data_IF_332214455903
#
_entry.id   IF_332214455903
#
_cell.length_a   1.000
_cell.length_b   1.000
_cell.length_c   1.000
_cell.angle_alpha   90.00
_cell.angle_beta   90.00
_cell.angle_gamma   90.00
#
_symmetry.space_group_name_H-M   'P 1'
#
loop_
_entity.id
_entity.type
_entity.pdbx_description
1 polymer ?
#
# COMPACT_ATOMS: atom_id res chain seq x y z
N UNK A 1 -9.05 14.73 -11.56
CA UNK A 1 -8.13 14.42 -12.64
C UNK A 1 -7.62 13.41 -11.83
N UNK A 2 -7.14 12.31 -12.13
CA UNK A 2 -7.06 11.21 -11.66
C UNK A 2 -6.00 11.22 -11.17
N UNK A 3 -5.15 10.63 -9.03
CA UNK A 3 -3.95 10.71 -8.71
C UNK A 3 -3.19 9.57 -9.68
N UNK A 4 -3.87 8.24 -9.78
CA UNK A 4 -2.73 7.28 -10.88
C UNK A 4 -3.45 6.72 -12.01
N UNK A 5 -3.12 6.77 -12.64
CA UNK A 5 -3.92 6.12 -14.14
C UNK A 5 -2.76 4.85 -14.78
N UNK A 6 -3.53 3.79 -14.59
CA UNK A 6 -2.99 2.66 -15.78
C UNK A 6 -3.38 2.84 -16.66
N UNK A 7 -3.07 2.67 -17.95
CA UNK A 7 -3.47 2.59 -19.60
C UNK A 7 -2.71 1.25 -20.18
N UNK A 8 -3.31 0.08 -20.07
CA UNK A 8 -3.14 -1.08 -21.13
C UNK A 8 -2.12 -2.00 -20.44
N UNK A 9 -2.08 -2.16 -19.21
CA UNK A 9 -0.83 -3.01 -18.69
C UNK A 9 -0.99 -4.10 -18.99
N UNK A 10 0.50 -4.25 -19.40
CA UNK A 10 0.66 -5.85 -19.63
C UNK A 10 2.28 -6.28 -19.02
N UNK A 11 2.01 -7.68 -18.21
CA UNK A 11 3.02 -7.56 -18.41
C UNK A 11 3.32 -9.51 -18.29
N UNK A 12 5.19 -10.38 -19.16
CA UNK A 12 5.20 -11.58 -18.99
C UNK A 12 6.23 -11.43 -18.90
N UNK A 13 6.55 -13.17 -17.97
CA UNK A 13 7.86 -13.82 -17.42
C UNK A 13 7.89 -14.56 -18.45
N UNK A 14 8.80 -14.98 -19.24
CA UNK A 14 9.07 -15.91 -20.29
C UNK A 14 7.75 -16.16 -21.12
N UNK A 15 7.26 -17.28 -21.15
CA UNK A 15 6.50 -17.60 -21.53
C UNK A 15 4.58 -17.29 -21.18
N UNK A 16 4.78 -17.00 -19.31
CA UNK A 16 3.58 -16.25 -19.04
C UNK A 16 2.90 -15.65 -19.09
N UNK A 17 2.11 -14.84 -19.16
CA UNK A 17 1.30 -13.65 -19.48
C UNK A 17 0.91 -13.51 -17.93
N UNK A 18 1.39 -12.63 -16.67
CA UNK A 18 1.01 -12.39 -15.47
C UNK A 18 -0.42 -11.59 -15.85
N UNK A 19 0.00 -10.73 -16.33
CA UNK A 19 -1.35 -9.08 -16.87
C UNK A 19 -1.35 -8.97 -18.45
N UNK A 20 -2.44 -8.76 -18.63
CA UNK A 20 -2.95 -8.64 -20.11
C UNK A 20 -3.71 -7.26 -19.95
N UNK A 21 -3.65 -6.24 -20.55
CA UNK A 21 -4.32 -4.90 -21.18
C UNK A 21 -4.77 -4.04 -19.82
N UNK A 22 -4.39 -4.26 -18.57
CA UNK A 22 -5.20 -3.93 -17.30
C UNK A 22 -5.43 -2.30 -17.59
N UNK A 23 -6.72 -1.75 -17.45
CA UNK A 23 -6.78 -0.18 -17.29
C UNK A 23 -7.76 0.41 -15.94
N UNK A 24 -7.08 0.76 -15.34
CA UNK A 24 -7.95 1.53 -14.39
C UNK A 24 -7.61 3.05 -13.93
N UNK A 25 -8.03 3.60 -13.15
CA UNK A 25 -7.94 5.26 -12.82
C UNK A 25 -8.33 5.61 -11.28
N UNK A 26 -7.47 5.65 -10.51
CA UNK A 26 -7.83 6.20 -8.90
C UNK A 26 -7.52 7.40 -8.64
N UNK A 27 -8.66 7.84 -8.62
CA UNK A 27 -8.80 9.74 -7.86
C UNK A 27 -8.20 9.94 -6.36
N UNK A 28 -7.65 11.40 -6.15
CA UNK A 28 -7.53 11.37 -4.55
C UNK A 28 -8.61 11.55 -4.00
N UNK A 29 -7.68 10.98 -2.92
CA UNK A 29 -8.42 10.52 -1.41
C UNK A 29 -9.34 9.40 -1.46
N UNK A 30 -9.13 8.81 -2.59
CA UNK A 30 -10.09 7.17 -2.88
C UNK A 30 -9.79 5.85 -2.35
N UNK A 31 -10.29 5.22 -1.42
CA UNK A 31 -10.36 4.04 -1.06
C UNK A 31 -10.66 2.88 -2.41
N UNK A 32 -9.51 2.71 -3.12
CA UNK A 32 -9.62 1.60 -4.40
C UNK A 32 -8.94 0.53 -3.90
N UNK A 33 -9.87 -0.60 -3.81
CA UNK A 33 -9.25 -2.25 -4.27
C UNK A 33 -9.56 -2.84 -5.21
N UNK A 34 -8.35 -3.85 -5.39
CA UNK A 34 -8.22 -5.21 -6.39
C UNK A 34 -8.09 -6.06 -5.37
N UNK A 35 -9.34 -7.00 -5.84
CA UNK A 35 -9.18 -8.23 -5.45
C UNK A 35 -9.06 -9.21 -6.38
N UNK A 36 -9.32 -10.41 -6.53
CA UNK A 36 -9.26 -11.69 -7.55
C UNK A 36 -9.15 -12.73 -6.81
N UNK A 37 -9.22 -14.15 -7.66
CA UNK A 37 -8.86 -15.36 -6.69
C UNK A 37 -6.70 -15.50 -6.94
N UNK A 38 -6.37 -16.35 -6.28
CA UNK A 38 -5.13 -16.50 -5.77
C UNK A 38 -4.05 -16.51 -7.45
N UNK A 39 -3.40 -16.38 -8.03
CA UNK A 39 -2.38 -16.02 -9.22
C UNK A 39 -3.15 -15.61 -10.44
N UNK A 40 -4.71 -14.36 -9.49
CA UNK A 40 -5.47 -13.35 -10.82
C UNK A 40 -3.99 -12.26 -10.95
N UNK A 41 -3.09 -12.32 -10.50
CA UNK A 41 -2.32 -11.16 -10.97
C UNK A 41 -1.81 -9.74 -10.15
N UNK A 42 -2.84 -9.63 -8.62
CA UNK A 42 -2.56 -8.77 -8.18
C UNK A 42 -1.25 -8.15 -7.55
N UNK A 43 -0.23 -9.01 -6.88
CA UNK A 43 0.81 -8.72 -6.60
C UNK A 43 1.62 -7.72 -7.65
N UNK A 44 1.47 -9.04 -9.04
CA UNK A 44 1.83 -8.38 -10.33
C UNK A 44 2.05 -6.92 -10.43
N UNK A 45 0.41 -6.83 -10.86
CA UNK A 45 0.13 -5.52 -10.64
C UNK A 45 0.78 -4.33 -9.38
N UNK A 46 0.69 -4.39 -8.31
CA UNK A 46 1.38 -3.95 -7.62
C UNK A 46 3.16 -3.49 -7.35
N UNK A 47 3.83 -4.73 -7.94
CA UNK A 47 5.29 -4.39 -8.32
C UNK A 47 5.59 -3.73 -10.12
N UNK A 48 4.35 -3.66 -10.78
CA UNK A 48 4.28 -2.42 -11.53
C UNK A 48 4.38 -1.50 -11.20
N UNK A 49 3.06 -1.10 -10.16
CA UNK A 49 2.98 0.20 -9.92
C UNK A 49 4.23 1.05 -8.85
N UNK A 50 4.69 0.15 -8.43
CA UNK A 50 6.32 0.63 -7.24
C UNK A 50 7.57 0.29 -8.27
N UNK A 51 7.25 -0.41 -9.60
CA UNK A 51 8.87 -0.37 -9.99
C UNK A 51 9.72 -1.16 -9.64
N UNK A 52 9.16 -2.26 -9.36
CA UNK A 52 9.97 -3.56 -8.79
C UNK A 52 9.83 -3.87 -10.35
N UNK A 53 9.05 -4.35 -10.58
CA UNK A 53 8.99 -4.39 -12.52
C UNK A 53 8.62 -3.06 -13.22
N UNK A 54 9.01 -3.15 -14.63
CA UNK A 54 8.87 -2.90 -15.52
C UNK A 54 7.59 -3.59 -16.42
N UNK A 55 6.43 -2.81 -16.76
CA UNK A 55 5.22 -3.34 -17.62
C UNK A 55 6.08 -3.74 -19.00
N UNK A 56 5.58 -4.86 -19.90
CA UNK A 56 5.93 -5.79 -20.90
C UNK A 56 5.59 -4.30 -21.68
N UNK A 57 3.78 -4.04 -21.75
CA UNK A 57 3.24 -2.73 -22.32
C UNK A 57 2.85 -2.02 -21.45
N UNK A 58 1.96 -0.84 -21.79
CA UNK A 58 0.85 -0.05 -21.60
C UNK A 58 2.20 0.81 -20.80
N UNK A 59 1.22 1.92 -19.77
CA UNK A 59 1.64 3.01 -18.80
C UNK A 59 1.08 3.65 -17.46
N UNK A 60 1.82 4.29 -16.92
CA UNK A 60 1.64 4.76 -15.74
C UNK A 60 1.68 5.88 -15.87
N UNK A 61 0.78 6.68 -14.80
CA UNK A 61 0.86 8.03 -14.76
C UNK A 61 0.73 8.51 -13.52
N UNK A 62 1.55 8.96 -13.08
CA UNK A 62 0.62 9.24 -11.57
C UNK A 62 1.31 10.83 -11.01
N UNK A 63 -0.10 11.77 -10.75
CA UNK A 63 -0.04 12.93 -10.86
C UNK A 63 0.26 13.44 -11.78
N UNK A 64 -0.17 13.01 -13.09
CA UNK A 64 0.25 14.30 -14.66
C UNK A 64 1.63 13.51 -15.15
N UNK A 65 2.71 12.80 -14.48
CA UNK A 65 3.73 12.48 -14.45
C UNK A 65 3.77 10.86 -14.78
N UNK A 66 4.21 10.38 -16.18
CA UNK A 66 5.14 9.24 -16.37
C UNK A 66 5.86 8.66 -15.21
N UNK A 67 5.65 7.37 -14.65
CA UNK A 67 5.92 6.57 -13.85
C UNK A 67 6.59 5.29 -14.64
N UNK A 68 6.49 5.15 -15.91
CA UNK A 68 6.61 3.34 -16.30
C UNK A 68 7.97 3.56 -16.08
N UNK A 69 8.63 2.20 -15.61
CA UNK A 69 10.07 1.95 -16.03
C UNK A 69 10.92 2.70 -14.88
N UNK A 70 10.12 3.62 -14.02
CA UNK A 70 10.92 4.04 -12.62
C UNK A 70 11.13 2.97 -11.70
N UNK A 71 12.41 3.08 -11.18
CA UNK A 71 12.81 2.59 -9.84
C UNK A 71 11.82 2.46 -8.98
N UNK A 72 11.91 1.62 -7.73
CA UNK A 72 11.31 1.65 -6.85
C UNK A 72 11.35 3.02 -5.53
N UNK A 73 12.59 2.93 -5.62
CA UNK A 73 13.11 4.31 -4.86
C UNK A 73 12.89 5.76 -5.44
N UNK A 74 12.24 5.89 -6.70
CA UNK A 74 11.64 7.04 -7.58
C UNK A 74 10.41 7.45 -7.41
N UNK A 75 9.64 5.65 -7.61
CA UNK A 75 8.08 5.78 -7.33
C UNK A 75 7.77 6.48 -5.99
N UNK A 76 8.24 6.13 -4.89
CA UNK A 76 8.56 6.26 -3.14
C UNK A 76 8.82 7.98 -3.30
N UNK A 77 9.59 8.30 -4.34
CA UNK A 77 10.17 9.83 -4.19
C UNK A 77 8.74 10.93 -4.77
N UNK A 78 8.07 10.19 -5.82
CA UNK A 78 6.92 10.61 -6.07
C UNK A 78 5.46 10.23 -4.98
N UNK A 79 5.55 9.87 -4.54
CA UNK A 79 4.61 9.64 -3.18
C UNK A 79 3.58 8.79 -3.58
N UNK A 80 4.03 7.82 -3.98
CA UNK A 80 3.70 6.31 -4.03
C UNK A 80 4.64 5.26 -2.97
N UNK A 81 4.06 4.75 -1.77
CA UNK A 81 4.84 3.80 -0.59
C UNK A 81 3.46 2.34 -0.39
N UNK A 82 4.86 1.36 -0.38
CA UNK A 82 3.78 0.37 -0.32
C UNK A 82 3.92 -0.46 1.24
N UNK A 83 3.20 -1.00 1.44
CA UNK A 83 3.46 -2.04 2.57
C UNK A 83 3.53 -3.72 2.11
N UNK A 84 4.34 -3.84 2.59
CA UNK A 84 4.91 -5.20 1.94
C UNK A 84 3.54 -6.27 2.78
N UNK A 85 3.10 -7.40 2.41
CA UNK A 85 2.23 -8.56 2.87
C UNK A 85 3.38 -8.96 4.22
N UNK A 86 4.58 -9.49 4.01
CA UNK A 86 5.60 -9.80 5.53
C UNK A 86 6.10 -8.17 5.73
N UNK A 87 5.21 -8.21 7.02
CA UNK A 87 5.71 -6.67 7.66
C UNK A 87 7.17 -6.65 7.40
N UNK A 88 7.54 -5.72 6.81
CA UNK A 88 8.32 -4.41 6.61
C UNK A 88 9.09 -3.97 8.28
N UNK A 89 8.89 -4.30 9.46
CA UNK A 89 9.08 -4.16 10.61
C UNK A 89 9.83 -4.69 11.03
N UNK A 90 11.16 -3.95 11.51
CA UNK A 90 12.49 -4.78 12.01
C UNK A 90 12.23 -5.07 13.36
N UNK A 91 11.98 -6.08 13.52
CA UNK A 91 11.51 -6.19 14.89
C UNK A 91 12.44 -6.65 16.20
N UNK A 92 13.77 -5.78 15.88
CA UNK A 92 14.36 -6.32 16.77
C UNK A 92 14.57 -4.79 17.08
N UNK A 93 14.02 -3.28 16.43
CA UNK A 93 14.42 -2.52 16.98
C UNK A 93 12.82 -1.51 17.70
N UNK A 94 13.51 -0.81 18.11
CA UNK A 94 11.81 -0.37 18.69
C UNK A 94 10.86 0.09 17.72
N UNK A 95 9.98 0.76 17.91
CA UNK A 95 8.56 1.21 17.45
C UNK A 95 8.85 2.67 16.82
N UNK A 96 9.77 3.27 17.75
CA UNK A 96 10.07 4.55 17.51
C UNK A 96 10.67 4.27 16.47
N UNK A 97 11.94 3.63 16.51
CA UNK A 97 13.09 3.64 15.59
C UNK A 97 12.71 3.05 13.77
N UNK A 98 11.74 2.34 14.09
CA UNK A 98 11.25 1.75 12.91
C UNK A 98 10.88 2.73 12.25
N UNK A 99 9.54 3.95 12.77
CA UNK A 99 9.14 4.90 12.17
C UNK A 99 10.08 6.41 11.52
N UNK A 100 11.12 5.71 12.52
CA UNK A 100 12.34 7.30 12.28
C UNK A 100 12.96 6.43 10.79
N UNK A 101 13.42 5.02 10.75
CA UNK A 101 13.66 4.53 9.16
C UNK A 101 12.78 4.63 8.21
N UNK A 102 11.54 4.77 8.36
CA UNK A 102 10.59 4.64 6.92
C UNK A 102 10.87 6.00 6.69
N UNK A 103 11.34 6.77 7.25
CA UNK A 103 11.89 8.15 6.91
C UNK A 103 12.64 8.40 5.71
N UNK A 104 13.92 7.53 6.07
CA UNK A 104 15.27 7.69 5.65
C UNK A 104 15.09 7.61 4.05
N UNK A 105 14.16 7.51 2.85
CA UNK A 105 13.58 7.85 1.80
C UNK A 105 13.50 9.51 1.15
N UNK A 106 13.29 10.21 2.16
CA UNK A 106 13.28 11.79 2.21
C UNK A 106 14.68 12.28 2.85
N UNK A 107 15.51 11.87 3.14
CA UNK A 107 16.43 12.71 3.90
C UNK A 107 16.99 13.35 2.91
N UNK A 108 17.37 14.53 3.08
CA UNK A 108 18.40 15.17 2.13
C UNK A 108 20.14 15.29 2.90
N UNK A 109 20.27 15.47 4.59
CA UNK A 109 21.33 15.29 4.82
C UNK A 109 22.07 14.03 4.35
N UNK A 110 23.24 14.13 3.94
CA UNK A 110 23.88 13.12 3.36
C UNK A 110 24.65 12.99 4.76
N UNK A 111 25.72 11.67 4.39
CA UNK A 111 26.40 10.98 5.58
C UNK A 111 27.32 11.57 5.97
N UNK A 112 28.19 12.67 5.66
CA UNK A 112 29.28 13.84 5.86
C UNK A 112 28.32 15.21 6.81
N UNK A 113 26.99 15.58 6.10
CA UNK A 113 25.84 16.16 6.84
C UNK A 113 25.78 15.48 9.02
N UNK A 114 25.38 14.11 8.36
CA UNK A 114 25.34 13.77 9.88
C UNK A 114 26.65 13.66 10.87
N UNK A 115 27.73 13.32 10.13
CA UNK A 115 28.83 12.72 11.01
C UNK A 115 29.40 14.52 11.50
N UNK A 116 29.63 15.19 10.50
CA UNK A 116 29.71 16.82 11.14
C UNK A 116 28.88 17.31 12.16
N UNK A 117 27.62 17.09 12.42
CA UNK A 117 26.70 17.33 13.42
C UNK A 117 26.08 18.16 12.87
N UNK A 118 26.25 19.24 11.69
CA UNK A 118 25.77 20.58 11.26
C UNK A 118 24.40 20.82 11.85
N UNK A 119 24.05 22.41 11.87
CA UNK A 119 22.76 22.45 12.55
C UNK A 119 21.97 22.31 11.31
N UNK A 120 21.77 22.09 10.31
CA UNK A 120 20.43 21.57 9.30
C UNK A 120 20.67 20.49 9.53
N UNK A 121 21.42 19.26 9.67
CA UNK A 121 21.39 17.85 10.13
C UNK A 121 20.80 18.30 11.75
N UNK A 122 21.04 18.70 12.54
CA UNK A 122 20.38 18.44 13.59
C UNK A 122 18.75 19.00 13.52
N UNK A 123 18.59 20.06 13.24
CA UNK A 123 17.19 20.19 12.75
C UNK A 123 16.24 19.47 11.87
N UNK A 124 16.81 18.54 10.96
CA UNK A 124 16.41 17.52 10.14
C UNK A 124 16.54 16.15 11.25
N UNK A 125 17.02 15.57 11.99
CA UNK A 125 17.10 14.71 12.87
C UNK A 125 16.00 15.40 13.61
N UNK A 126 15.40 16.30 14.22
CA UNK A 126 14.48 16.86 14.99
C UNK A 126 12.70 16.58 14.70
N UNK A 127 13.29 17.11 13.18
CA UNK A 127 11.67 17.02 12.36
C UNK A 127 11.40 15.46 12.40
N UNK A 128 12.76 14.89 12.27
CA UNK A 128 11.91 13.23 12.01
C UNK A 128 11.81 12.43 12.97
N UNK A 129 11.85 13.33 14.16
CA UNK A 129 12.32 12.48 15.63
C UNK A 129 10.45 12.85 15.32
N UNK A 130 10.47 14.26 15.67
CA UNK A 130 8.74 14.81 16.08
C UNK A 130 7.99 14.18 15.32
N UNK A 131 8.08 13.98 13.53
CA UNK A 131 7.39 13.01 12.83
C UNK A 131 7.08 11.53 13.14
N UNK A 132 8.09 10.83 14.01
CA UNK A 132 7.71 9.77 13.86
C UNK A 132 6.52 9.24 15.21
N UNK A 133 6.91 10.60 16.49
CA UNK A 133 5.67 10.48 17.35
C UNK A 133 4.97 10.73 16.77
N UNK A 134 4.60 11.92 15.73
CA UNK A 134 3.31 12.18 15.14
C UNK A 134 2.56 10.86 14.57
N UNK A 135 3.06 10.29 13.53
CA UNK A 135 2.70 8.95 13.35
C UNK A 135 2.54 7.73 13.55
N UNK A 136 3.24 7.73 15.22
CA UNK A 136 2.79 7.16 16.47
C UNK A 136 1.72 7.11 17.26
N UNK A 137 1.72 8.32 17.15
CA UNK A 137 0.07 8.78 17.78
C UNK A 137 -0.88 8.96 17.22
N UNK A 138 -1.04 8.93 15.81
CA UNK A 138 -1.90 8.94 14.70
C UNK A 138 -2.65 7.40 14.94
N UNK A 139 -1.38 6.13 14.71
CA UNK A 139 -1.86 4.87 14.43
C UNK A 139 -2.19 4.35 15.68
N UNK A 140 -2.13 5.09 16.97
CA UNK A 140 -2.97 4.32 18.56
C UNK A 140 -1.57 3.87 19.14
N UNK A 141 -0.20 4.09 18.77
CA UNK A 141 0.94 3.47 19.20
C UNK A 141 2.17 4.01 20.51
N UNK A 142 1.14 4.88 20.85
CA UNK A 142 2.31 6.52 21.23
C UNK A 142 3.03 5.84 22.43
N UNK A 143 1.91 5.12 23.90
CA UNK A 143 2.35 4.64 24.73
C UNK A 143 3.51 3.03 24.42
N UNK A 144 3.63 3.07 23.25
CA UNK A 144 4.58 1.64 23.07
C UNK A 144 5.91 1.85 22.22
N UNK A 145 6.08 3.35 21.84
CA UNK A 145 7.10 3.69 21.07
C UNK A 145 8.84 3.27 21.57
N UNK A 146 8.94 3.46 22.69
CA UNK A 146 10.36 2.80 23.49
C UNK A 146 9.91 1.07 23.01
N UNK A 147 9.24 0.23 23.10
CA UNK A 147 9.08 -1.10 22.70
C UNK A 147 9.81 -1.69 21.14
N UNK A 148 10.55 -3.15 21.80
CA UNK A 148 10.66 -3.62 20.83
C UNK A 148 9.38 -4.02 19.85
N UNK A 149 10.05 -3.62 18.85
CA UNK A 149 8.65 -4.14 17.94
C UNK A 149 7.93 -5.69 17.72
N UNK A 150 9.10 -6.17 17.50
CA UNK A 150 8.90 -7.64 17.38
C UNK A 150 7.99 -7.96 18.78
N UNK A 151 7.64 -7.40 20.22
CA UNK A 151 6.98 -7.68 21.08
C UNK A 151 5.30 -6.82 20.83
N UNK A 152 5.32 -6.33 19.74
CA UNK A 152 3.56 -6.13 19.32
C UNK A 152 2.83 -7.67 18.86
N UNK A 153 1.55 -7.52 19.38
CA UNK A 153 0.74 -8.18 18.67
C UNK A 153 0.63 -7.87 17.16
N UNK A 154 0.10 -8.83 16.19
CA UNK A 154 -0.18 -8.68 14.79
C UNK A 154 -0.76 -7.29 14.22
N UNK A 155 -2.18 -7.35 14.77
CA UNK A 155 -2.51 -5.98 14.89
C UNK A 155 -1.65 -4.80 15.11
N UNK A 156 -0.75 -4.31 16.06
CA UNK A 156 0.00 -3.09 16.31
C UNK A 156 1.33 -3.43 15.34
N UNK A 157 1.38 -4.43 15.03
CA UNK A 157 2.76 -4.75 13.75
C UNK A 157 1.97 -3.66 12.25
N UNK A 158 0.94 -4.30 12.33
CA UNK A 158 0.13 -3.35 11.42
C UNK A 158 -0.27 -2.10 10.76
N UNK A 159 -0.25 -1.61 12.43
CA UNK A 159 -0.63 -0.74 12.87
C UNK A 159 0.59 0.08 12.49
N UNK A 160 1.50 -0.14 13.34
CA UNK A 160 3.20 0.35 12.80
C UNK A 160 3.64 0.76 11.36
N UNK A 161 3.36 -0.67 10.51
CA UNK A 161 3.60 -0.76 9.15
C UNK A 161 3.04 0.71 8.34
N UNK A 162 1.68 1.00 8.79
CA UNK A 162 0.91 2.26 8.15
C UNK A 162 1.40 3.24 8.37
N UNK A 163 2.25 3.81 9.99
CA UNK A 163 2.87 4.29 10.81
C UNK A 163 4.15 4.85 9.75
N UNK A 164 5.13 3.73 9.50
CA UNK A 164 6.05 3.54 8.47
C UNK A 164 5.85 3.94 7.14
N UNK A 165 4.84 3.52 6.67
CA UNK A 165 4.38 4.28 5.26
C UNK A 165 4.13 5.73 5.19
N UNK A 166 3.43 6.36 6.38
CA UNK A 166 2.67 7.59 6.45
C UNK A 166 3.68 8.48 6.97
N UNK A 167 4.99 8.10 7.93
CA UNK A 167 5.66 8.75 7.92
C UNK A 167 6.86 9.39 6.86
N UNK A 168 6.87 8.86 5.30
CA UNK A 168 7.32 9.24 4.44
C UNK A 168 6.56 9.90 3.58
N UNK A 169 4.86 10.48 4.09
CA UNK A 169 4.24 11.59 3.74
C UNK A 169 3.74 11.57 2.07
N UNK A 170 3.54 10.09 2.22
CA UNK A 170 2.70 9.50 0.57
C UNK A 170 1.17 10.48 0.18
N UNK A 171 1.29 10.05 -1.11
CA UNK A 171 0.36 10.79 -1.38
C UNK A 171 -0.79 9.44 -1.77
N UNK A 172 -0.39 8.09 -2.00
CA UNK A 172 -0.79 6.86 -2.31
C UNK A 172 -0.13 6.28 -1.50
N UNK A 173 -0.41 5.27 -0.90
CA UNK A 173 -0.42 4.43 -0.06
C UNK A 173 -0.84 2.72 -0.69
N UNK A 174 0.08 1.95 -1.17
CA UNK A 174 -0.44 0.59 -1.53
C UNK A 174 -0.53 -0.28 -0.45
N UNK A 175 -1.54 -1.19 0.22
CA UNK A 175 -1.79 -2.10 1.20
C UNK A 175 -1.94 -3.56 0.46
N UNK A 176 -0.88 -4.31 0.67
CA UNK A 176 -1.32 -5.66 1.02
C UNK A 176 -1.25 -6.61 1.58
N UNK A 177 -2.84 -7.01 2.01
CA UNK A 177 -3.36 -7.86 2.59
C UNK A 177 -3.18 -7.26 4.10
N UNK A 178 -3.34 -5.87 4.61
CA UNK A 178 -3.12 -5.59 5.60
C UNK A 178 -3.76 -6.47 7.27
N UNK A 179 -4.80 -6.83 6.50
CA UNK A 179 -5.55 -7.69 7.46
C UNK A 179 -5.25 -9.23 7.79
N UNK A 180 -4.41 -10.11 6.72
CA UNK A 180 -4.01 -11.50 7.28
C UNK A 180 -3.34 -11.07 8.49
N UNK A 181 -3.86 -12.28 9.17
CA UNK A 181 -3.19 -12.68 10.09
C UNK A 181 -4.19 -12.46 11.69
N UNK A 182 -5.11 -11.19 11.13
CA UNK A 182 -5.91 -10.28 11.95
C UNK A 182 -7.23 -10.79 12.55
N UNK A 183 -7.32 -10.89 13.61
CA UNK A 183 -8.65 -11.31 13.97
C UNK A 183 -9.79 -10.95 13.68
N UNK A 184 -11.08 -11.48 13.50
CA UNK A 184 -12.12 -10.46 13.14
C UNK A 184 -12.61 -9.52 13.86
N UNK A 185 -12.46 -9.38 15.33
CA UNK A 185 -12.46 -8.03 16.18
C UNK A 185 -11.83 -7.09 15.86
N UNK A 186 -10.67 -7.45 15.54
CA UNK A 186 -9.27 -6.19 15.34
C UNK A 186 -9.57 -5.85 14.05
N UNK A 187 -9.82 -6.26 12.96
CA UNK A 187 -10.35 -5.68 11.39
C UNK A 187 -10.96 -4.93 11.37
N UNK A 188 -12.28 -4.19 12.22
CA UNK A 188 -12.76 -2.99 12.98
C UNK A 188 -11.95 -2.06 12.81
N UNK A 189 -11.09 -2.15 14.08
CA UNK A 189 -10.03 -1.14 14.60
C UNK A 189 -9.04 -1.14 13.69
N UNK A 190 -8.56 -1.21 12.64
CA UNK A 190 -7.71 -1.31 11.14
C UNK A 190 -8.35 -0.36 10.40
N UNK A 191 -9.58 -0.90 10.13
CA UNK A 191 -10.83 -0.18 8.95
C UNK A 191 -10.66 1.06 9.57
N UNK A 192 -11.24 1.43 10.96
CA UNK A 192 -11.11 2.65 11.25
C UNK A 192 -10.18 3.69 11.32
N UNK A 193 -9.18 2.85 11.47
CA UNK A 193 -7.47 3.68 11.02
C UNK A 193 -7.35 3.88 9.62
N UNK A 194 -7.69 3.49 8.73
CA UNK A 194 -7.23 2.67 7.00
C UNK A 194 -8.25 4.42 6.93
N UNK A 195 -9.73 4.59 7.56
CA UNK A 195 -10.68 5.42 6.91
C UNK A 195 -10.21 7.09 7.60
N UNK A 196 -9.43 7.24 9.29
CA UNK A 196 -8.17 8.03 9.79
C UNK A 196 -7.30 8.49 8.25
N UNK A 197 -7.03 7.60 7.70
CA UNK A 197 -5.04 7.57 6.83
C UNK A 197 -6.43 8.37 5.58
N UNK A 198 -7.16 7.87 5.27
CA UNK A 198 -8.39 8.39 3.67
C UNK A 198 -8.47 10.11 4.28
N UNK A 199 -8.85 9.97 5.54
CA UNK A 199 -9.59 11.48 6.03
C UNK A 199 -8.56 12.59 6.27
N UNK A 200 -6.98 12.21 6.20
CA UNK A 200 -5.98 12.99 6.32
C UNK A 200 -5.81 13.56 5.01
N UNK A 201 -6.38 13.01 3.81
CA UNK A 201 -6.15 13.16 2.61
C UNK A 201 -5.25 12.14 1.60
N UNK A 202 -4.61 10.88 2.22
CA UNK A 202 -4.14 10.10 1.63
C UNK A 202 -4.58 9.21 0.62
N UNK A 203 -4.72 9.15 -0.44
CA UNK A 203 -5.02 8.44 -1.07
C UNK A 203 -4.59 6.56 -0.82
N UNK A 204 -5.42 5.48 -1.07
CA UNK A 204 -5.34 4.17 -0.37
C UNK A 204 -5.98 3.44 -1.53
N UNK A 205 -4.62 2.11 -1.95
CA UNK A 205 -4.93 1.36 -2.85
C UNK A 205 -4.62 0.57 -2.38
N UNK A 206 -6.03 -1.11 -1.92
CA UNK A 206 -5.53 -2.47 -1.56
C UNK A 206 -5.67 -3.57 -2.19
N UNK A 207 -5.01 -4.31 -1.81
CA UNK A 207 -5.12 -5.65 -2.16
C UNK A 207 -5.87 -6.36 -1.19
N UNK A 208 -7.09 -7.12 -0.88
CA UNK A 208 -7.57 -7.69 0.30
C UNK A 208 -8.51 -8.98 -0.63
N UNK A 209 -8.24 -10.21 0.22
CA UNK A 209 -8.97 -11.33 0.07
C UNK A 209 -10.03 -11.28 1.22
N UNK A 210 -10.19 -10.77 2.21
CA UNK A 210 -11.15 -10.60 3.16
C UNK A 210 -12.61 -9.68 2.90
N UNK A 211 -13.77 -9.90 2.16
CA UNK A 211 -14.55 -9.48 1.88
C UNK A 211 -15.63 -8.27 2.63
N UNK A 212 -15.34 -8.46 4.06
CA UNK A 212 -16.01 -7.75 4.85
C UNK A 212 -15.44 -6.11 5.02
N UNK A 213 -14.00 -6.89 4.54
CA UNK A 213 -13.10 -5.35 4.68
C UNK A 213 -13.17 -4.64 3.43
N UNK A 214 -13.39 -5.41 2.37
CA UNK A 214 -13.40 -4.81 1.32
C UNK A 214 -14.81 -4.09 0.96
N UNK A 215 -15.50 -4.96 1.25
CA UNK A 215 -17.13 -4.04 1.03
C UNK A 215 -17.43 -2.73 2.27
N UNK A 216 -16.51 -2.79 3.28
CA UNK A 216 -16.52 -1.98 4.43
C UNK A 216 -15.79 -0.18 3.77
N UNK A 217 -15.20 -0.63 3.48
CA UNK A 217 -14.06 0.53 3.18
C UNK A 217 -13.84 1.04 1.94
N UNK A 218 -14.15 0.33 1.04
CA UNK A 218 -13.73 0.71 -0.75
C UNK A 218 -15.03 1.79 -1.34
N UNK A 219 -14.57 2.44 -1.89
CA UNK A 219 -15.33 3.62 -2.97
C UNK A 219 -15.62 2.93 -4.47
N UNK A 220 -14.31 1.96 -4.46
CA UNK A 220 -14.09 1.03 -5.83
C UNK A 220 -13.42 0.15 -5.69
N UNK A 221 -13.56 -0.64 -6.71
CA UNK A 221 -13.47 -2.35 -6.58
C UNK A 221 -12.61 -2.33 -8.11
N UNK A 222 -11.55 -3.16 -8.36
CA UNK A 222 -11.47 -3.51 -9.37
C UNK A 222 -11.29 -5.21 -9.36
N UNK A 223 -11.66 -5.80 -9.93
CA UNK A 223 -11.89 -7.30 -9.97
C UNK A 223 -10.91 -7.90 -11.19
N UNK A 224 -9.69 -8.64 -10.85
CA UNK A 224 -8.96 -9.40 -11.98
C UNK A 224 -8.93 -11.10 -11.92
N UNK A 225 -9.23 -11.55 -13.14
CA UNK A 225 -8.95 -12.85 -12.66
C UNK A 225 -8.33 -13.32 -14.20
N UNK A 226 -7.08 -14.12 -13.82
CA UNK A 226 -6.43 -14.75 -14.68
C UNK A 226 -5.74 -13.46 -15.56
N UNK A 227 -5.24 -12.62 -15.05
CA UNK A 227 -4.23 -11.58 -15.32
C UNK A 227 -5.15 -10.19 -15.88
N UNK A 228 -6.55 -10.47 -16.17
CA UNK A 228 -7.22 -9.52 -16.87
C UNK A 228 -8.27 -8.91 -16.14
N UNK A 229 -9.10 -7.48 -16.11
CA UNK A 229 -9.97 -7.11 -15.44
C UNK A 229 -11.94 -7.60 -15.65
N UNK A 230 -12.26 -8.41 -15.08
CA UNK A 230 -13.27 -8.91 -15.18
C UNK A 230 -14.22 -7.73 -14.46
N UNK A 231 -14.20 -7.21 -13.73
CA UNK A 231 -15.37 -5.86 -13.12
C UNK A 231 -14.66 -4.80 -12.54
N UNK A 232 -15.31 -3.90 -12.86
CA UNK A 232 -14.93 -2.35 -11.78
C UNK A 232 -15.67 -1.72 -11.68
N UNK A 233 -16.09 -1.63 -10.33
CA UNK A 233 -17.31 -0.60 -10.08
C UNK A 233 -17.61 -0.11 -8.50
N UNK A 234 -18.23 0.27 -7.70
CA UNK A 234 -18.92 0.18 -6.66
C UNK A 234 -18.85 -0.94 -6.24
N UNK A 235 -18.54 -1.50 -4.59
CA UNK A 235 -18.79 -2.40 -3.92
C UNK A 235 -20.10 -3.31 -3.78
N UNK A 236 -21.06 -2.67 -4.42
CA UNK A 236 -22.74 -3.10 -4.69
C UNK A 236 -22.47 -3.55 -6.12
N UNK A 237 -22.22 -3.05 -6.92
CA UNK A 237 -21.79 -3.40 -8.18
C UNK A 237 -21.06 -4.86 -8.49
N UNK A 238 -20.17 -4.75 -7.64
CA UNK A 238 -19.35 -5.42 -7.96
C UNK A 238 -19.74 -7.10 -7.32
N UNK A 239 -20.63 -6.39 -6.30
CA UNK A 239 -21.32 -8.13 -5.62
C UNK A 239 -22.55 -8.85 -6.52
N UNK A 240 -22.82 -7.96 -7.07
CA UNK A 240 -24.05 -8.57 -7.94
C UNK A 240 -23.65 -8.67 -9.18
N UNK A 241 -22.32 -9.00 -9.87
CA UNK A 241 -21.40 -8.91 -10.98
C UNK A 241 -21.53 -10.65 -11.06
N UNK A 242 -22.32 -11.19 -11.88
CA UNK A 242 -22.53 -12.75 -12.30
C UNK A 242 -20.95 -13.15 -12.99
N UNK A 243 -20.06 -12.41 -13.39
CA UNK A 243 -18.61 -13.04 -13.76
C UNK A 243 -17.80 -13.13 -12.36
N UNK A 244 -18.02 -11.74 -11.68
CA UNK A 244 -17.00 -11.96 -10.14
C UNK A 244 -17.79 -13.13 -9.36
N UNK A 245 -19.03 -13.62 -9.27
CA UNK A 245 -19.60 -14.71 -8.27
C UNK A 245 -18.99 -16.26 -9.16
N UNK A 246 -19.29 -16.33 -9.90
CA UNK A 246 -18.64 -17.21 -11.23
C UNK A 246 -16.67 -17.67 -10.85
N UNK A 247 -16.04 -16.43 -10.94
CA UNK A 247 -14.89 -16.32 -10.71
C UNK A 247 -14.11 -16.71 -9.09
N UNK A 248 -14.96 -16.72 -8.36
CA UNK A 248 -15.41 -17.06 -6.86
C UNK A 248 -15.74 -18.61 -6.81
N UNK A 249 -17.16 -18.30 -7.26
CA UNK A 249 -17.41 -20.13 -7.08
C UNK A 249 -16.72 -21.49 -7.56
N UNK A 250 -16.19 -20.62 -8.81
CA UNK A 250 -15.22 -21.91 -9.77
C UNK A 250 -14.16 -22.50 -8.74
N UNK A 251 -13.52 -21.73 -8.11
CA UNK A 251 -12.61 -22.47 -7.72
C UNK A 251 -12.66 -22.70 -6.14
N UNK A 252 -13.70 -23.21 -5.80
CA UNK A 252 -14.81 -24.07 -4.63
C UNK A 252 -14.56 -25.00 -5.25
N UNK A 253 -14.90 -25.34 -6.54
CA UNK A 253 -15.27 -26.92 -7.11
C UNK A 253 -13.69 -27.54 -7.43
N UNK A 254 -12.94 -27.04 -7.46
CA UNK A 254 -11.53 -27.88 -7.87
C UNK A 254 -10.05 -27.99 -6.72
N UNK A 255 -10.71 -27.90 -5.70
CA UNK A 255 -10.57 -28.52 -4.66
C UNK A 255 -11.44 -29.51 -3.89
#
# INVERSE_FOLDING_TARGET
MALLEAHRLSKTFGGLVALNGVSFSIEPGEVFSIIGPNGAGKTTLFNLLTGIFSPTEGKIVFDGKDLTGLKPHQTARRGIVRTYQQTTVFKKETVFDNVVIGQSVRLKSGIWGAILGTYAARKEQRRVREKAWEMLSFVGLSDKGNRIAGSLGEEGQKRLSVAIALASNPRLILLDEPVGGINLEEIDGLIDLLRKVRNSGVTICLIEHKMRMVMTISDRILVLSYGVPIAKGTPSEVAANEKVIKAYLGVRRAT
#
